data_IF_656208954912
#
_entry.id   IF_656208954912
#
_cell.length_a   1.000
_cell.length_b   1.000
_cell.length_c   1.000
_cell.angle_alpha   90.00
_cell.angle_beta   90.00
_cell.angle_gamma   90.00
#
_symmetry.space_group_name_H-M   'P 1'
#
loop_
_entity.id
_entity.type
_entity.pdbx_description
1 polymer ?
#
# COMPACT_ATOMS: atom_id res chain seq x y z
N UNK A 1 -20.52 -24.96 -17.77
CA UNK A 1 -19.92 -23.53 -16.38
C UNK A 1 -18.61 -24.00 -16.80
N UNK A 2 -17.45 -22.78 -16.90
CA UNK A 2 -15.89 -22.69 -17.05
C UNK A 2 -15.36 -22.04 -16.13
N UNK A 3 -14.15 -22.10 -15.34
CA UNK A 3 -13.73 -20.93 -14.76
C UNK A 3 -13.41 -19.78 -14.86
N UNK A 4 -13.34 -19.45 -16.33
CA UNK A 4 -13.11 -17.92 -16.95
C UNK A 4 -14.35 -17.17 -17.01
N UNK A 5 -15.76 -18.13 -16.69
CA UNK A 5 -17.03 -17.59 -16.65
C UNK A 5 -17.03 -17.34 -15.22
N UNK A 6 -16.99 -17.88 -14.57
CA UNK A 6 -16.97 -17.58 -13.09
C UNK A 6 -15.40 -16.15 -12.35
N UNK A 7 -14.74 -16.02 -13.21
CA UNK A 7 -13.56 -15.16 -12.94
C UNK A 7 -14.58 -13.93 -13.27
N UNK A 8 -14.60 -13.85 -14.31
CA UNK A 8 -15.38 -12.98 -15.09
C UNK A 8 -17.16 -12.47 -14.19
N UNK A 9 -17.51 -13.35 -14.08
CA UNK A 9 -18.74 -12.52 -12.93
C UNK A 9 -17.92 -12.17 -11.91
N UNK A 10 -17.00 -12.58 -10.78
CA UNK A 10 -16.43 -12.21 -9.76
C UNK A 10 -15.66 -10.49 -10.22
N UNK A 11 -15.42 -10.63 -11.24
CA UNK A 11 -14.49 -9.10 -11.52
C UNK A 11 -16.16 -8.07 -11.92
N UNK A 12 -17.17 -8.32 -12.45
CA UNK A 12 -18.42 -8.08 -12.68
C UNK A 12 -19.05 -7.21 -11.20
N UNK A 13 -18.97 -8.35 -10.39
CA UNK A 13 -19.90 -8.58 -8.96
C UNK A 13 -18.37 -7.35 -8.32
N UNK A 14 -17.63 -7.46 -8.25
CA UNK A 14 -16.51 -6.44 -7.66
C UNK A 14 -16.34 -4.94 -8.34
N UNK A 15 -16.07 -5.07 -9.26
CA UNK A 15 -16.70 -3.55 -10.35
C UNK A 15 -17.60 -2.62 -10.76
N UNK A 16 -18.63 -3.96 -10.34
CA UNK A 16 -19.89 -3.01 -10.46
C UNK A 16 -20.16 -2.97 -11.87
N UNK A 17 -19.48 -3.14 -12.87
CA UNK A 17 -19.44 -2.39 -14.55
C UNK A 17 -18.68 -3.35 -15.63
N UNK A 18 -19.35 -3.99 -16.61
CA UNK A 18 -18.44 -4.91 -17.67
C UNK A 18 -17.30 -3.97 -18.02
N UNK A 19 -17.33 -2.46 -17.91
CA UNK A 19 -16.23 -1.98 -18.46
C UNK A 19 -14.88 -2.03 -17.51
N UNK A 20 -15.41 -1.37 -16.05
CA UNK A 20 -14.67 -2.31 -14.87
C UNK A 20 -13.61 -3.88 -14.84
N UNK A 21 -14.72 -4.16 -14.78
CA UNK A 21 -14.41 -5.98 -15.02
C UNK A 21 -13.47 -6.23 -16.58
N UNK A 22 -13.69 -5.56 -17.65
CA UNK A 22 -12.67 -5.53 -18.67
C UNK A 22 -11.20 -5.65 -18.65
N UNK A 23 -11.06 -4.03 -18.30
CA UNK A 23 -10.11 -3.47 -17.25
C UNK A 23 -9.13 -4.09 -16.66
N UNK A 24 -10.11 -4.41 -15.36
CA UNK A 24 -9.25 -5.74 -14.45
C UNK A 24 -8.79 -6.65 -15.28
N UNK A 25 -9.33 -7.23 -15.69
CA UNK A 25 -8.83 -8.68 -16.64
C UNK A 25 -8.42 -8.49 -17.52
N UNK A 26 -8.18 -7.19 -18.07
CA UNK A 26 -7.45 -6.80 -19.68
C UNK A 26 -8.00 -7.74 -21.17
N UNK A 27 -9.62 -7.46 -20.49
CA UNK A 27 -9.90 -8.25 -21.90
C UNK A 27 -11.01 -7.52 -22.54
N UNK A 28 -11.14 -7.41 -23.75
CA UNK A 28 -12.37 -6.58 -24.33
C UNK A 28 -14.03 -6.70 -23.74
N UNK A 29 -14.99 -5.55 -23.47
CA UNK A 29 -16.25 -5.93 -23.33
C UNK A 29 -16.53 -6.68 -23.86
N UNK A 30 -17.07 -7.17 -24.69
CA UNK A 30 -18.20 -7.74 -25.57
C UNK A 30 -17.53 -9.37 -25.09
N UNK A 31 -16.14 -9.58 -24.82
CA UNK A 31 -15.56 -10.84 -24.60
C UNK A 31 -16.29 -11.31 -22.78
N UNK A 32 -16.41 -10.18 -21.94
CA UNK A 32 -16.59 -10.46 -20.30
C UNK A 32 -18.46 -10.58 -20.46
N UNK A 33 -19.13 -9.68 -21.83
CA UNK A 33 -20.46 -9.98 -21.69
C UNK A 33 -21.21 -11.57 -21.90
N UNK A 34 -19.89 -11.85 -23.00
CA UNK A 34 -19.60 -13.17 -23.90
C UNK A 34 -20.18 -14.00 -22.52
N UNK A 35 -18.81 -14.20 -22.34
CA UNK A 35 -18.72 -15.11 -20.71
C UNK A 35 -19.79 -15.11 -19.47
N UNK A 36 -20.31 -14.10 -19.30
CA UNK A 36 -21.43 -13.50 -18.13
C UNK A 36 -22.42 -13.98 -18.79
N UNK A 37 -22.91 -14.30 -20.01
CA UNK A 37 -24.06 -14.79 -20.94
C UNK A 37 -24.28 -15.87 -20.35
N UNK A 38 -22.83 -16.59 -20.74
CA UNK A 38 -22.95 -18.13 -20.85
C UNK A 38 -22.63 -18.62 -19.77
N UNK A 39 -21.93 -17.73 -18.16
CA UNK A 39 -22.55 -18.54 -16.93
C UNK A 39 -24.06 -18.70 -16.87
N UNK A 40 -24.73 -17.20 -17.41
CA UNK A 40 -26.16 -17.43 -16.96
C UNK A 40 -26.91 -18.36 -17.31
N UNK A 41 -26.59 -18.87 -18.91
CA UNK A 41 -27.41 -20.22 -18.82
C UNK A 41 -26.77 -21.32 -18.75
N UNK A 42 -25.48 -21.40 -18.23
CA UNK A 42 -25.08 -22.42 -17.99
C UNK A 42 -25.89 -22.74 -15.83
N UNK A 43 -25.90 -21.30 -15.48
CA UNK A 43 -26.86 -21.97 -14.21
C UNK A 43 -28.82 -21.76 -14.37
N UNK A 44 -28.63 -21.51 -15.39
CA UNK A 44 -30.21 -21.45 -15.79
C UNK A 44 -30.99 -19.79 -14.85
N UNK A 45 -30.12 -19.13 -14.59
CA UNK A 45 -30.63 -17.71 -14.30
C UNK A 45 -29.61 -16.32 -14.13
N UNK A 46 -30.74 -15.85 -14.57
CA UNK A 46 -29.62 -14.17 -14.10
C UNK A 46 -29.04 -13.70 -13.13
N UNK A 47 -27.79 -13.73 -13.36
CA UNK A 47 -27.01 -13.38 -11.79
C UNK A 47 -26.77 -11.56 -11.96
N UNK A 48 -26.85 -11.02 -12.88
CA UNK A 48 -27.14 -9.37 -12.35
C UNK A 48 -28.27 -8.66 -13.32
N UNK A 49 -28.62 -7.80 -12.93
CA UNK A 49 -29.82 -6.73 -13.18
C UNK A 49 -29.08 -5.11 -13.37
N UNK A 50 -29.48 -4.58 -14.45
CA UNK A 50 -29.06 -3.36 -15.14
C UNK A 50 -29.63 -2.48 -13.94
N UNK A 51 -29.06 -1.30 -13.72
CA UNK A 51 -29.16 -0.26 -12.79
C UNK A 51 -28.79 0.66 -13.18
N UNK A 52 -29.35 1.99 -13.09
CA UNK A 52 -28.74 3.46 -13.14
C UNK A 52 -27.25 3.44 -12.85
N UNK A 53 -26.50 3.15 -12.07
CA UNK A 53 -24.72 2.97 -11.16
C UNK A 53 -24.57 1.98 -11.81
N UNK A 54 -24.80 1.15 -13.16
CA UNK A 54 -24.18 0.16 -13.66
C UNK A 54 -25.18 -1.75 -13.38
N UNK A 55 -24.17 -2.54 -13.11
CA UNK A 55 -24.71 -3.63 -12.73
C UNK A 55 -24.77 -4.40 -11.74
N UNK A 56 -26.25 -5.20 -11.07
CA UNK A 56 -26.11 -5.16 -9.40
C UNK A 56 -26.60 -6.60 -9.35
N UNK A 57 -26.09 -7.38 -8.74
CA UNK A 57 -26.24 -8.72 -8.57
C UNK A 57 -27.40 -9.05 -8.12
N UNK A 58 -28.46 -10.31 -8.92
CA UNK A 58 -29.42 -10.73 -8.31
C UNK A 58 -29.73 -11.32 -6.87
N UNK A 59 -31.17 -11.66 -6.93
CA UNK A 59 -30.77 -12.79 -5.71
C UNK A 59 -30.22 -13.81 -6.02
N UNK A 60 -30.03 -14.89 -7.38
CA UNK A 60 -28.95 -15.50 -7.65
C UNK A 60 -27.74 -15.43 -7.88
N UNK A 61 -27.66 -14.24 -8.01
CA UNK A 61 -26.15 -14.14 -8.37
C UNK A 61 -25.49 -14.17 -6.93
N UNK A 62 -26.29 -12.95 -5.53
CA UNK A 62 -25.98 -13.12 -4.51
C UNK A 62 -25.56 -14.43 -3.65
N UNK A 63 -26.41 -15.45 -3.93
CA UNK A 63 -25.91 -17.04 -3.62
C UNK A 63 -25.08 -17.36 -4.40
N UNK A 64 -25.02 -17.41 -5.75
CA UNK A 64 -23.38 -17.85 -6.52
C UNK A 64 -22.53 -17.18 -5.42
N UNK A 65 -22.22 -16.07 -5.52
CA UNK A 65 -21.22 -15.09 -5.31
C UNK A 65 -19.98 -15.77 -4.42
N UNK A 66 -20.74 -16.44 -2.75
CA UNK A 66 -19.71 -16.80 -2.16
C UNK A 66 -18.95 -18.37 -2.23
N UNK A 67 -19.35 -18.94 -3.51
CA UNK A 67 -19.35 -20.05 -4.15
C UNK A 67 -18.06 -19.54 -4.92
N UNK A 68 -18.24 -18.75 -5.91
CA UNK A 68 -17.93 -18.41 -6.58
C UNK A 68 -16.21 -17.28 -6.12
N UNK A 69 -15.80 -17.07 -4.71
CA UNK A 69 -15.19 -16.68 -4.20
C UNK A 69 -14.57 -17.85 -3.85
N UNK A 70 -14.94 -18.47 -2.94
CA UNK A 70 -14.44 -20.10 -2.53
C UNK A 70 -13.56 -20.94 -4.04
N UNK A 71 -13.90 -20.53 -4.68
CA UNK A 71 -13.50 -21.33 -6.08
C UNK A 71 -12.17 -20.69 -6.53
N UNK A 72 -12.29 -19.17 -6.57
CA UNK A 72 -11.12 -18.28 -7.07
C UNK A 72 -10.71 -18.29 -5.62
N UNK A 73 -10.49 -18.58 -4.26
CA UNK A 73 -9.31 -18.92 -3.39
C UNK A 73 -8.46 -19.83 -3.32
N UNK A 74 -9.43 -21.04 -3.87
CA UNK A 74 -9.01 -22.00 -4.02
C UNK A 74 -7.81 -22.19 -5.34
N UNK A 75 -8.27 -21.46 -6.24
CA UNK A 75 -7.34 -21.38 -7.72
C UNK A 75 -5.86 -20.68 -6.79
N UNK A 76 -6.30 -19.89 -6.36
CA UNK A 76 -5.21 -18.95 -5.85
C UNK A 76 -4.76 -19.47 -4.77
N UNK A 77 -4.85 -20.47 -4.05
CA UNK A 77 -3.81 -21.51 -3.14
C UNK A 77 -3.14 -22.31 -3.87
N UNK A 78 -3.40 -22.72 -4.93
CA UNK A 78 -2.97 -23.93 -5.87
C UNK A 78 -2.11 -22.90 -6.78
N UNK A 79 -2.09 -21.83 -7.20
CA UNK A 79 -0.97 -20.47 -7.84
C UNK A 79 0.29 -20.21 -6.87
N UNK A 80 -0.13 -20.10 -5.07
CA UNK A 80 0.50 -20.01 -4.46
C UNK A 80 1.56 -21.04 -3.42
N UNK A 81 1.00 -22.00 -4.01
CA UNK A 81 1.41 -23.46 -4.01
C UNK A 81 2.45 -24.11 -4.89
N UNK A 82 2.53 -23.45 -6.10
CA UNK A 82 3.19 -23.95 -7.51
C UNK A 82 4.62 -22.93 -7.36
N UNK A 83 4.01 -21.14 -6.99
CA UNK A 83 4.90 -20.91 -6.41
C UNK A 83 6.09 -21.07 -6.18
N UNK A 84 5.60 -22.02 -4.79
CA UNK A 84 6.47 -22.48 -3.44
C UNK A 84 7.15 -24.13 -4.08
N UNK A 85 5.94 -24.36 -4.67
CA UNK A 85 7.32 -25.52 -5.26
C UNK A 85 8.00 -25.51 -6.27
N UNK A 86 7.85 -24.42 -7.42
CA UNK A 86 8.65 -24.31 -8.35
C UNK A 86 10.05 -23.52 -7.58
N UNK A 87 10.60 -24.67 -7.31
CA UNK A 87 12.39 -24.75 -7.47
C UNK A 87 13.43 -23.50 -8.54
N UNK A 88 12.56 -23.02 -9.16
CA UNK A 88 13.39 -21.97 -9.78
C UNK A 88 13.29 -21.27 -9.09
N UNK A 89 14.28 -21.28 -8.65
CA UNK A 89 15.69 -19.97 -8.21
C UNK A 89 15.60 -18.84 -8.74
N UNK A 90 14.95 -18.04 -9.86
CA UNK A 90 14.55 -16.81 -10.08
C UNK A 90 13.52 -16.22 -9.42
N UNK A 91 12.64 -16.93 -9.05
CA UNK A 91 11.31 -16.29 -8.21
C UNK A 91 11.83 -15.47 -7.11
N UNK A 92 11.96 -13.92 -7.65
CA UNK A 92 11.64 -12.67 -6.53
C UNK A 92 10.85 -12.46 -5.78
N UNK A 93 11.28 -12.13 -4.11
CA UNK A 93 9.78 -12.06 -3.36
C UNK A 93 9.41 -10.62 -3.50
N UNK A 94 8.35 -10.59 -3.66
CA UNK A 94 7.78 -9.08 -3.90
C UNK A 94 6.96 -8.61 -2.46
N UNK A 95 7.51 -7.36 -2.25
CA UNK A 95 7.59 -6.63 -1.19
C UNK A 95 6.21 -5.74 -1.75
N UNK A 96 5.23 -5.67 -1.60
CA UNK A 96 4.38 -4.10 -1.40
C UNK A 96 4.85 -3.72 0.26
N UNK A 97 5.17 -2.21 0.02
CA UNK A 97 5.13 -1.32 0.77
C UNK A 97 4.40 -0.12 0.80
N UNK A 98 3.95 0.63 2.33
CA UNK A 98 3.27 1.91 1.98
C UNK A 98 4.23 2.99 2.11
N UNK A 99 4.39 3.92 1.95
CA UNK A 99 5.40 5.26 1.48
C UNK A 99 6.74 5.13 2.03
N UNK A 100 6.10 5.25 3.49
CA UNK A 100 7.13 5.36 4.54
C UNK A 100 8.32 4.36 4.74
N UNK A 101 7.16 3.22 5.10
CA UNK A 101 7.60 2.09 4.73
C UNK A 101 8.86 1.51 3.68
N UNK A 102 8.32 1.78 2.51
CA UNK A 102 9.11 1.78 0.81
C UNK A 102 10.22 2.52 1.14
N UNK A 103 10.36 3.69 1.25
CA UNK A 103 11.38 4.67 1.52
C UNK A 103 12.66 4.56 2.65
N UNK A 104 11.83 3.38 3.69
CA UNK A 104 12.67 2.76 4.48
C UNK A 104 13.53 1.63 4.17
N UNK A 105 12.78 0.79 3.21
CA UNK A 105 13.33 -0.24 2.97
C UNK A 105 14.21 -0.10 1.67
N UNK A 106 14.05 0.69 0.76
CA UNK A 106 14.50 0.48 -0.54
C UNK A 106 16.09 0.70 -0.52
N UNK A 107 16.53 1.96 0.42
CA UNK A 107 18.15 1.49 0.40
C UNK A 107 19.08 0.30 1.03
N UNK A 108 17.62 -0.16 1.71
CA UNK A 108 18.07 -1.97 2.02
C UNK A 108 17.99 -2.95 1.04
N UNK A 109 17.33 -2.75 0.00
CA UNK A 109 17.31 -3.81 -0.68
C UNK A 109 18.29 -4.64 -0.92
N UNK A 110 19.65 -4.53 -1.09
CA UNK A 110 20.75 -5.23 -1.20
C UNK A 110 20.96 -6.70 0.03
N UNK A 111 20.57 -5.60 1.46
CA UNK A 111 20.47 -6.74 2.18
C UNK A 111 19.17 -7.32 2.52
N UNK A 112 18.09 -7.42 1.76
CA UNK A 112 16.87 -7.88 1.62
C UNK A 112 17.36 -9.22 0.49
N UNK A 113 17.60 -9.30 -0.34
CA UNK A 113 18.57 -9.97 -1.58
C UNK A 113 19.65 -10.55 -1.06
N UNK A 114 20.12 -11.74 -1.27
CA UNK A 114 21.44 -12.71 -1.38
C UNK A 114 22.35 -12.02 -1.85
N UNK A 115 23.31 -11.25 -1.79
CA UNK A 115 24.29 -10.92 -2.83
C UNK A 115 25.20 -11.97 -3.69
N UNK A 116 24.83 -12.82 -2.91
CA UNK A 116 25.88 -14.65 -3.49
C UNK A 116 24.76 -15.65 -3.86
N UNK A 117 23.92 -15.51 -4.08
CA UNK A 117 22.64 -16.34 -4.38
C UNK A 117 21.62 -15.75 -4.95
N UNK A 118 20.68 -16.44 -5.18
CA UNK A 118 19.75 -16.83 -6.28
C UNK A 118 18.35 -16.01 -5.90
N UNK A 119 18.03 -15.42 -4.75
CA UNK A 119 17.22 -14.62 -3.70
C UNK A 119 17.38 -13.40 -4.62
N UNK A 120 16.22 -13.15 -5.50
CA UNK A 120 15.85 -11.78 -5.51
C UNK A 120 14.68 -10.88 -4.82
N UNK A 121 14.20 -9.70 -4.97
CA UNK A 121 13.68 -8.91 -3.98
C UNK A 121 13.45 -8.29 -5.01
N UNK A 122 11.98 -7.90 -4.91
CA UNK A 122 11.73 -6.81 -5.50
C UNK A 122 10.47 -6.12 -4.57
N UNK A 123 10.97 -4.34 -4.58
CA UNK A 123 9.45 -3.80 -3.72
C UNK A 123 8.89 -2.37 -4.82
N UNK A 124 8.10 -2.59 -4.45
CA UNK A 124 6.43 -1.87 -4.90
C UNK A 124 5.81 -0.95 -4.04
N UNK A 125 6.05 0.14 -4.37
CA UNK A 125 5.25 1.34 -3.50
C UNK A 125 3.95 1.07 -3.69
N UNK A 126 3.26 1.58 -2.51
CA UNK A 126 1.11 0.97 -2.59
C UNK A 126 0.73 2.01 -1.80
N UNK A 127 -0.22 2.28 -1.71
CA UNK A 127 -1.02 2.80 -0.78
C UNK A 127 -2.40 1.98 -0.59
N UNK A 128 -2.57 1.17 -1.74
CA UNK A 128 -3.65 0.39 -1.80
C UNK A 128 -2.84 -1.45 -1.03
N UNK A 129 -4.50 -2.02 -0.73
CA UNK A 129 -3.99 -3.15 0.11
C UNK A 129 -3.98 -4.08 -0.82
N UNK A 130 -2.58 -4.81 -1.47
CA UNK A 130 -2.11 -5.59 -2.36
C UNK A 130 -3.74 -7.06 -2.06
N UNK A 131 -4.00 -7.66 -2.70
CA UNK A 131 -4.54 -8.87 -2.58
C UNK A 131 -3.82 -10.15 -2.47
N UNK A 132 -3.28 -10.17 -1.43
CA UNK A 132 -2.34 -11.24 -0.92
C UNK A 132 -2.88 -12.44 -1.33
N UNK A 133 -4.44 -12.76 -1.17
CA UNK A 133 -5.02 -14.25 -1.57
C UNK A 133 -4.71 -14.19 -3.08
N UNK A 134 -4.89 -13.67 -4.02
CA UNK A 134 -4.22 -13.60 -5.15
C UNK A 134 -3.02 -13.45 -5.71
N UNK A 135 -1.96 -13.34 -4.93
CA UNK A 135 -0.92 -13.95 -5.23
C UNK A 135 0.32 -12.04 -5.38
N UNK A 136 -0.71 -10.90 -5.72
CA UNK A 136 -0.40 -9.54 -5.82
C UNK A 136 0.81 -9.12 -5.00
N UNK A 137 1.22 -9.90 -3.99
CA UNK A 137 2.66 -9.70 -3.85
C UNK A 137 2.96 -10.71 -2.48
N UNK A 138 3.92 -10.84 -1.89
CA UNK A 138 4.45 -12.13 -1.52
C UNK A 138 4.91 -11.37 0.30
N UNK A 139 4.79 -10.41 0.23
CA UNK A 139 4.97 -9.55 1.50
C UNK A 139 4.63 -8.61 1.54
N UNK A 140 3.78 -7.58 2.51
CA UNK A 140 3.26 -6.22 2.15
C UNK A 140 3.62 -6.06 3.77
N UNK A 141 4.33 -4.79 3.88
CA UNK A 141 4.50 -3.74 5.16
C UNK A 141 4.30 -2.43 5.04
N UNK A 142 3.31 -2.54 5.79
CA UNK A 142 2.25 -1.19 6.45
C UNK A 142 1.68 -0.85 7.49
N UNK A 143 1.51 0.71 7.81
CA UNK A 143 0.84 1.06 9.05
C UNK A 143 -0.55 0.71 9.27
N UNK A 144 -0.91 0.28 10.45
CA UNK A 144 -2.53 -0.35 10.60
C UNK A 144 -2.61 -1.78 9.64
N UNK A 145 -3.47 -2.37 9.79
CA UNK A 145 -3.86 -3.62 9.87
C UNK A 145 -4.79 -3.96 9.02
N UNK A 146 -4.93 -4.42 7.93
CA UNK A 146 -6.16 -4.51 6.95
C UNK A 146 -7.76 -5.18 7.06
N UNK A 147 -8.51 -4.62 7.17
CA UNK A 147 -9.81 -5.07 7.87
C UNK A 147 -10.46 -6.51 7.15
N UNK A 148 -9.84 -7.38 6.23
CA UNK A 148 -9.99 -8.32 5.99
C UNK A 148 -8.64 -9.44 5.18
N UNK A 149 -9.13 -10.27 5.37
CA UNK A 149 -7.81 -11.58 5.19
C UNK A 149 -7.43 -12.34 6.07
N UNK A 150 -6.89 -13.86 5.89
CA UNK A 150 -6.32 -14.36 6.82
C UNK A 150 -4.66 -14.41 6.84
N UNK A 151 -4.44 -13.00 7.27
CA UNK A 151 -2.75 -12.78 7.34
C UNK A 151 -2.11 -13.21 8.59
N UNK A 152 -0.60 -13.71 8.51
CA UNK A 152 -0.05 -13.95 9.58
C UNK A 152 0.37 -12.42 9.66
N UNK A 153 0.94 -11.64 10.83
CA UNK A 153 0.94 -10.53 11.35
C UNK A 153 2.12 -10.56 12.00
N UNK A 154 3.36 -9.71 12.09
CA UNK A 154 4.79 -9.35 12.77
C UNK A 154 4.62 -8.03 12.94
N UNK A 155 4.83 -7.61 13.93
CA UNK A 155 4.78 -6.15 14.68
C UNK A 155 6.50 -5.75 14.24
N UNK A 156 6.35 -4.92 13.28
CA UNK A 156 8.16 -3.94 13.12
C UNK A 156 8.32 -3.23 13.47
N UNK A 157 7.15 -2.51 14.46
CA UNK A 157 7.99 -1.03 15.64
C UNK A 157 7.40 0.11 14.84
N UNK A 158 7.03 1.06 15.55
CA UNK A 158 6.87 2.55 15.41
C UNK A 158 7.66 3.21 14.18
N UNK A 159 7.03 4.20 12.96
CA UNK A 159 7.50 4.83 12.60
C UNK A 159 7.31 6.37 13.13
N UNK A 160 7.79 7.34 13.35
CA UNK A 160 7.52 8.91 13.56
C UNK A 160 7.26 9.59 12.82
N UNK A 161 7.13 10.67 12.60
CA UNK A 161 7.04 12.09 11.83
C UNK A 161 6.88 13.15 12.81
N UNK A 162 7.76 13.87 11.97
CA UNK A 162 8.57 15.82 12.67
C UNK A 162 7.97 16.64 11.45
N UNK A 163 8.13 17.86 11.93
CA UNK A 163 7.94 18.96 10.94
C UNK A 163 9.11 19.30 10.70
N UNK A 164 9.70 19.32 9.48
CA UNK A 164 10.28 20.08 8.74
C UNK A 164 10.59 21.31 8.13
N UNK A 165 12.00 22.24 7.78
CA UNK A 165 11.92 23.17 6.93
C UNK A 165 13.18 23.00 6.55
N UNK A 166 13.80 23.32 5.32
CA UNK A 166 15.16 23.57 5.32
C UNK A 166 15.98 24.64 5.83
N UNK A 167 16.93 24.82 6.28
CA UNK A 167 17.45 25.32 7.18
C UNK A 167 17.41 27.02 6.87
N UNK A 168 17.89 27.09 5.01
CA UNK A 168 17.52 28.50 4.80
C UNK A 168 16.05 28.95 4.65
N UNK A 169 14.93 28.39 4.44
CA UNK A 169 13.98 28.40 4.59
C UNK A 169 13.43 28.69 6.07
N UNK A 170 14.24 28.09 6.98
CA UNK A 170 13.29 28.37 9.11
C UNK A 170 14.58 29.57 9.23
N UNK A 171 15.70 29.57 8.54
CA UNK A 171 16.09 31.24 8.77
C UNK A 171 15.63 32.44 8.11
N UNK A 172 15.25 32.14 7.12
CA UNK A 172 14.69 33.26 6.47
C UNK A 172 12.76 33.56 7.08
N UNK A 173 12.42 32.49 7.82
CA UNK A 173 11.18 32.64 8.24
C UNK A 173 11.33 31.95 10.10
N UNK A 174 11.18 33.15 10.67
CA UNK A 174 11.48 33.06 12.24
C UNK A 174 10.54 32.59 12.98
N UNK A 175 9.25 33.01 12.12
CA UNK A 175 8.18 32.45 12.80
C UNK A 175 7.84 30.64 12.37
N UNK A 176 8.42 30.38 11.69
CA UNK A 176 8.56 28.49 11.86
C UNK A 176 8.96 28.28 12.67
N UNK A 177 9.57 28.67 13.57
CA UNK A 177 10.62 28.37 15.08
C UNK A 177 9.43 28.13 16.06
N UNK A 178 8.12 28.56 15.88
CA UNK A 178 7.07 28.44 16.92
C UNK A 178 5.62 27.95 16.30
N UNK A 179 5.05 27.05 17.12
CA UNK A 179 4.43 26.06 16.93
C UNK A 179 2.76 27.24 16.40
N UNK A 180 2.80 27.78 17.20
CA UNK A 180 1.31 29.35 16.88
C UNK A 180 1.53 29.79 15.73
N UNK A 181 2.50 30.13 15.08
CA UNK A 181 2.35 30.54 13.63
C UNK A 181 2.76 29.84 12.44
N UNK A 182 2.77 28.49 12.52
CA UNK A 182 2.96 27.54 11.32
C UNK A 182 1.88 27.58 10.38
N UNK A 183 0.34 28.16 11.04
CA UNK A 183 -0.62 28.58 10.52
C UNK A 183 -0.11 29.80 9.16
N UNK A 184 0.79 30.34 9.48
CA UNK A 184 1.40 31.36 8.47
C UNK A 184 2.12 30.68 7.85
N UNK A 185 3.04 30.09 8.25
CA UNK A 185 4.11 29.55 6.97
C UNK A 185 3.88 29.18 5.89
N UNK A 186 4.40 28.84 4.20
CA UNK A 186 4.28 28.13 3.40
C UNK A 186 4.09 26.68 3.81
N UNK A 187 3.23 25.80 3.31
CA UNK A 187 3.16 24.06 3.73
C UNK A 187 3.44 23.50 2.40
N UNK A 188 4.15 22.40 1.89
CA UNK A 188 4.03 21.52 1.23
C UNK A 188 3.66 20.14 1.84
N UNK A 189 2.47 19.80 1.10
CA UNK A 189 1.34 18.79 1.62
C UNK A 189 1.94 17.75 0.73
N UNK A 190 1.22 16.81 1.33
CA UNK A 190 1.35 14.91 0.25
C UNK A 190 -0.35 15.13 0.16
N UNK A 191 0.06 15.25 -1.69
CA UNK A 191 -1.46 15.24 -2.50
C UNK A 191 -2.32 13.35 -2.24
N UNK A 192 -2.81 13.11 -1.25
CA UNK A 192 -3.49 11.87 -0.99
C UNK A 192 -4.65 12.26 -0.07
N UNK A 193 -6.11 11.97 -0.15
CA UNK A 193 -6.88 12.09 0.91
C UNK A 193 -6.38 11.97 2.39
N UNK A 194 -6.86 12.79 2.92
CA UNK A 194 -6.46 12.80 4.55
C UNK A 194 -6.85 11.53 4.94
N UNK A 195 -8.31 10.77 4.76
CA UNK A 195 -8.52 9.69 5.55
C UNK A 195 -7.47 8.48 5.64
N UNK A 196 -6.56 8.47 4.36
CA UNK A 196 -5.88 7.33 4.47
C UNK A 196 -4.22 7.64 4.86
N UNK A 197 -4.03 9.05 4.93
CA UNK A 197 -2.89 9.22 5.77
C UNK A 197 -2.89 10.01 7.13
N UNK A 198 -2.46 9.62 8.41
CA UNK A 198 -2.67 10.49 9.44
C UNK A 198 -2.09 11.70 9.31
N UNK A 199 -0.48 12.11 8.73
CA UNK A 199 -0.16 13.43 8.72
C UNK A 199 -0.73 14.04 8.32
N UNK A 200 -1.90 13.66 7.11
CA UNK A 200 -2.13 14.70 6.51
C UNK A 200 -3.93 15.23 7.03
N UNK A 201 -3.75 14.33 7.68
CA UNK A 201 -5.39 14.74 8.61
C UNK A 201 -4.71 15.29 9.42
N UNK A 202 -3.78 15.38 10.28
CA UNK A 202 -3.30 16.01 11.68
C UNK A 202 -2.92 17.34 10.96
N UNK A 203 -2.11 17.93 9.77
CA UNK A 203 -2.10 18.98 8.81
C UNK A 203 -3.07 20.01 8.57
N UNK A 204 -4.31 19.19 8.07
CA UNK A 204 -5.63 20.02 7.95
C UNK A 204 -6.34 20.21 9.17
N UNK A 205 -6.29 19.39 10.34
CA UNK A 205 -6.43 19.90 11.68
C UNK A 205 -6.10 21.28 12.04
N UNK A 206 -4.71 21.09 11.90
CA UNK A 206 -3.49 22.14 12.44
C UNK A 206 -3.72 23.51 11.31
N UNK A 207 -4.28 23.78 10.39
CA UNK A 207 -4.58 24.52 9.06
C UNK A 207 -5.34 25.17 8.92
N UNK A 208 -6.82 24.04 9.59
CA UNK A 208 -8.43 24.32 9.54
C UNK A 208 -8.19 25.37 8.23
N UNK A 209 -8.98 26.31 7.75
CA UNK A 209 -9.40 26.69 6.23
C UNK A 209 -8.19 26.95 5.08
N UNK A 210 -7.02 26.86 5.78
CA UNK A 210 -5.87 27.57 5.03
C UNK A 210 -5.52 26.12 4.31
N UNK A 211 -5.26 25.74 2.99
CA UNK A 211 -5.04 24.85 2.02
C UNK A 211 -3.41 24.87 1.86
N UNK A 212 -2.49 23.97 1.72
CA UNK A 212 -1.41 23.75 1.84
C UNK A 212 -1.37 24.79 0.07
N UNK A 213 -0.41 25.66 -0.75
CA UNK A 213 -0.66 25.85 -2.10
C UNK A 213 0.71 25.06 -3.00
N UNK A 214 1.65 24.30 -2.22
CA UNK A 214 2.44 22.92 -2.77
C UNK A 214 1.95 22.01 -2.37
N UNK A 215 1.57 21.05 -3.29
CA UNK A 215 1.69 19.23 -2.94
C UNK A 215 2.51 18.25 -3.71
N UNK A 216 2.53 17.49 -3.24
CA UNK A 216 3.58 16.54 -3.77
C UNK A 216 2.69 15.09 -3.60
N UNK A 217 3.14 14.52 -5.26
CA UNK A 217 2.28 13.36 -4.77
C UNK A 217 2.74 11.66 -4.29
N UNK A 218 4.34 12.23 -4.01
CA UNK A 218 5.65 11.14 -3.63
C UNK A 218 6.13 11.65 -2.59
N UNK A 219 6.41 11.09 -1.14
CA UNK A 219 7.44 11.59 -0.02
C UNK A 219 8.80 12.36 -1.01
N UNK A 220 9.22 11.37 -2.18
CA UNK A 220 10.42 11.63 -2.67
C UNK A 220 10.07 13.38 -3.11
N UNK A 221 9.00 13.49 -3.99
CA UNK A 221 9.25 15.06 -4.56
C UNK A 221 8.47 15.78 -3.24
N UNK A 222 7.95 15.76 -2.25
CA UNK A 222 7.48 16.37 -1.31
C UNK A 222 9.11 16.90 -0.76
N UNK A 223 9.88 15.62 -0.28
CA UNK A 223 11.32 16.19 0.26
C UNK A 223 12.14 17.00 -0.70
N UNK A 224 12.06 16.82 -1.99
CA UNK A 224 12.60 17.77 -2.78
C UNK A 224 12.64 19.12 -2.52
N UNK A 225 10.89 19.68 -2.41
CA UNK A 225 10.23 20.46 -2.12
C UNK A 225 10.27 21.23 -1.37
N UNK A 226 10.59 20.70 -0.36
CA UNK A 226 11.03 21.10 1.32
C UNK A 226 12.09 21.52 1.14
N UNK A 227 13.59 20.95 0.69
CA UNK A 227 15.05 21.05 0.56
C UNK A 227 14.70 22.48 -0.31
N UNK A 228 14.55 22.96 -1.26
CA UNK A 228 14.24 23.96 -1.89
C UNK A 228 13.70 25.06 -1.44
N UNK A 229 12.84 24.61 -0.31
CA UNK A 229 12.75 25.71 0.68
C UNK A 229 11.29 26.42 0.31
N UNK A 230 10.52 25.17 -0.56
CA UNK A 230 8.71 25.72 -1.05
C UNK A 230 8.23 25.75 0.80
N UNK A 231 8.85 25.39 1.71
CA UNK A 231 7.83 25.58 2.85
C UNK A 231 8.31 24.26 3.83
N UNK A 232 7.48 24.29 4.80
CA UNK A 232 7.52 23.12 5.81
C UNK A 232 6.42 21.65 5.38
N UNK A 233 7.20 20.80 5.90
CA UNK A 233 6.54 19.73 5.52
C UNK A 233 6.53 18.42 6.58
N UNK A 234 5.81 17.66 7.01
CA UNK A 234 5.87 16.32 7.28
C UNK A 234 6.88 15.65 6.81
N UNK A 235 7.82 14.92 7.44
CA UNK A 235 8.34 13.75 7.17
C UNK A 235 8.96 13.06 7.86
N UNK A 236 9.20 11.31 7.73
CA UNK A 236 9.53 10.63 8.51
C UNK A 236 10.79 11.66 9.60
N UNK A 237 11.43 10.80 10.83
CA UNK A 237 11.99 11.37 11.23
C UNK A 237 13.15 10.66 10.94
N UNK A 238 13.45 9.52 10.09
CA UNK A 238 14.70 8.80 10.05
C UNK A 238 14.92 9.33 8.08
N UNK A 239 14.18 10.27 7.67
CA UNK A 239 14.78 10.96 6.72
C UNK A 239 15.10 12.12 7.03
N UNK A 240 14.55 13.15 7.71
CA UNK A 240 14.79 14.53 7.85
C UNK A 240 15.56 14.99 8.63
N UNK A 241 15.75 13.63 9.77
CA UNK A 241 17.01 13.83 10.86
C UNK A 241 18.52 13.31 10.02
N UNK A 242 18.16 12.53 8.59
CA UNK A 242 19.74 12.19 7.78
C UNK A 242 19.60 13.01 6.87
N UNK A 243 19.25 14.07 6.89
CA UNK A 243 19.17 15.23 5.92
C UNK A 243 19.86 17.08 6.12
N UNK A 244 21.28 16.47 6.39
CA UNK A 244 21.99 17.59 6.41
C UNK A 244 21.36 19.41 5.83
N UNK A 245 20.27 19.31 4.99
CA UNK A 245 20.02 20.38 4.15
C UNK A 245 18.67 20.76 5.00
N UNK A 246 18.00 19.81 6.05
CA UNK A 246 16.71 20.34 6.88
C UNK A 246 16.67 20.59 8.06
N UNK A 247 16.47 21.21 9.03
CA UNK A 247 16.31 21.70 10.70
C UNK A 247 14.91 20.83 10.57
N UNK A 248 14.95 20.16 11.75
CA UNK A 248 13.67 19.29 12.36
C UNK A 248 13.25 20.79 13.30
N UNK A 249 11.53 21.31 13.69
CA UNK A 249 10.99 22.08 14.08
C UNK A 249 10.09 21.84 15.11
N UNK A 250 10.17 20.59 15.53
CA UNK A 250 9.17 19.68 16.47
C UNK A 250 9.84 18.38 17.07
N UNK A 251 9.61 17.79 18.64
CA UNK A 251 9.34 16.48 18.87
C UNK A 251 9.19 15.69 17.71
N UNK A 252 9.29 14.55 17.81
CA UNK A 252 8.01 13.60 16.93
C UNK A 252 6.62 13.75 17.31
N UNK A 253 6.28 13.83 16.53
CA UNK A 253 4.41 14.12 16.74
C UNK A 253 3.72 12.53 17.11
N UNK A 254 3.27 12.76 18.36
CA UNK A 254 2.95 11.57 18.97
C UNK A 254 1.26 10.73 17.67
N UNK A 255 0.65 11.98 17.76
CA UNK A 255 -0.82 11.67 16.80
C UNK A 255 -0.84 11.09 15.16
N UNK A 256 0.63 11.00 15.07
CA UNK A 256 1.19 11.01 13.49
C UNK A 256 1.75 9.54 13.69
N UNK A 257 2.18 9.41 14.88
CA UNK A 257 3.40 7.78 14.83
C UNK A 257 2.12 6.74 14.35
N UNK A 258 2.22 5.95 13.79
CA UNK A 258 2.50 4.45 13.29
C UNK A 258 3.31 3.26 13.72
N UNK A 259 2.21 2.58 14.19
CA UNK A 259 2.64 0.73 14.29
C UNK A 259 2.71 0.22 12.36
N UNK A 260 3.70 -0.48 12.23
CA UNK A 260 3.97 -1.03 11.38
C UNK A 260 4.10 -2.68 10.96
N UNK A 261 4.03 -3.38 10.47
CA UNK A 261 3.06 -4.46 10.70
C UNK A 261 3.77 -5.31 9.38
N UNK A 262 4.61 -6.35 9.29
CA UNK A 262 4.95 -7.23 8.70
C UNK A 262 3.33 -8.18 7.95
N UNK A 263 3.09 -8.27 7.17
CA UNK A 263 1.74 -9.05 6.69
C UNK A 263 2.15 -10.17 5.26
N UNK A 264 2.23 -11.44 5.97
CA UNK A 264 2.08 -12.40 4.73
C UNK A 264 1.09 -13.45 4.92
N UNK A 265 0.43 -14.21 3.64
CA UNK A 265 -0.11 -14.90 3.81
C UNK A 265 0.16 -16.68 4.17
N UNK A 266 -0.75 -17.38 4.99
CA UNK A 266 -0.02 -18.45 5.50
C UNK A 266 0.47 -19.68 4.98
N UNK A 267 0.08 -19.66 4.05
CA UNK A 267 0.74 -20.56 3.22
C UNK A 267 1.96 -20.22 2.30
N UNK A 268 2.37 -18.91 2.49
CA UNK A 268 3.78 -18.47 1.99
C UNK A 268 4.80 -18.13 3.03
N UNK A 269 3.88 -18.01 4.23
CA UNK A 269 4.91 -18.11 5.39
C UNK A 269 5.93 -19.07 5.96
N UNK A 270 5.69 -20.59 5.52
CA UNK A 270 6.52 -21.90 5.50
C UNK A 270 7.73 -21.55 4.14
N UNK A 271 7.17 -20.55 3.37
CA UNK A 271 7.92 -20.80 1.77
C UNK A 271 9.48 -19.93 2.09
N UNK A 272 10.84 -20.85 2.02
CA UNK A 272 12.13 -20.58 3.13
C UNK A 272 12.54 -19.30 2.07
N UNK A 273 12.65 -19.23 1.17
CA UNK A 273 13.23 -17.39 0.50
C UNK A 273 11.67 -16.40 1.15
N UNK A 274 10.65 -16.34 1.07
CA UNK A 274 9.87 -16.02 1.73
C UNK A 274 10.09 -15.38 3.27
N UNK A 275 10.75 -16.59 4.28
CA UNK A 275 10.86 -16.54 5.56
C UNK A 275 12.32 -16.00 5.80
N UNK A 276 13.15 -16.25 5.04
CA UNK A 276 14.17 -15.72 4.67
C UNK A 276 14.52 -14.33 4.93
N UNK A 277 13.52 -13.42 3.84
CA UNK A 277 13.52 -11.98 3.64
C UNK A 277 12.90 -11.49 4.75
N UNK A 278 11.21 -12.06 5.55
CA UNK A 278 10.81 -11.77 6.22
C UNK A 278 11.95 -11.62 7.72
N UNK A 279 12.25 -12.80 8.02
CA UNK A 279 13.87 -12.40 9.21
C UNK A 279 14.73 -10.66 8.62
N UNK A 280 14.64 -10.98 7.55
CA UNK A 280 15.90 -9.83 7.29
C UNK A 280 15.36 -8.29 7.65
N UNK A 281 13.87 -8.51 7.14
CA UNK A 281 13.29 -7.18 7.26
C UNK A 281 12.74 -6.92 8.77
N UNK A 282 12.65 -7.56 9.60
CA UNK A 282 12.69 -8.01 11.01
C UNK A 282 13.82 -7.25 11.32
N UNK A 283 15.17 -7.81 11.21
CA UNK A 283 16.09 -7.53 11.53
C UNK A 283 16.80 -5.96 11.11
N UNK A 284 15.98 -5.74 9.69
CA UNK A 284 16.64 -4.01 9.72
C UNK A 284 15.82 -3.23 10.44
N UNK A 285 14.33 -3.14 10.38
CA UNK A 285 13.65 -2.79 11.52
C UNK A 285 13.75 -2.24 12.90
N UNK A 286 14.32 -3.86 13.39
CA UNK A 286 14.60 -3.97 14.77
C UNK A 286 16.10 -2.87 15.45
N UNK A 287 17.52 -2.67 14.20
CA UNK A 287 18.64 -2.36 14.34
C UNK A 287 18.49 -0.73 14.14
N UNK A 288 17.12 -0.62 13.40
CA UNK A 288 16.89 0.87 13.45
C UNK A 288 15.84 1.71 13.48
N UNK A 289 15.59 1.15 15.33
CA UNK A 289 14.36 1.49 15.74
C UNK A 289 14.21 2.53 16.31
N UNK A 290 15.72 3.26 17.29
CA UNK A 290 15.77 4.33 17.40
C UNK A 290 15.77 5.80 16.29
N UNK A 291 16.22 5.25 15.21
CA UNK A 291 16.19 6.15 13.93
C UNK A 291 14.98 6.33 13.80
N UNK A 292 13.99 5.12 13.29
CA UNK A 292 12.83 5.32 12.97
C UNK A 292 12.15 5.93 13.90
N UNK A 293 11.99 5.93 15.46
CA UNK A 293 11.28 6.73 16.42
C UNK A 293 11.59 8.13 16.60
N UNK A 294 12.83 8.75 16.14
CA UNK A 294 14.29 9.64 15.89
C UNK A 294 14.34 10.11 17.42
#
# INVERSE_FOLDING_TARGET
MQWDDLRVFLAVAQGGSLRKAARALRLGQPTIGRHLHQLELSVGARLFERSASGHRLTREGKKLLPMAQSMADAAAAIDRRRAALGSDVRSAVRIVAGEWAARFLAPRLSALADPHGDLFVSLTESHLDPDLDRCEADLFVRDGLPARGRLVRTGLGAIAGAIYGSRVFVDAHPEAKTDARWRRCPWVAYDVPHEYFRPMAWLAKRLGDRVPRVRASRIALQLEAIRAGAGLGILPCFVGDADPLLKRLTPPIEEIEADYWLLVHPDLKAVPRVRHVMERIRGVFKASRAALRG
#
